data_IF_280425353333
#
_entry.id   IF_280425353333
#
_cell.length_a   1.000
_cell.length_b   1.000
_cell.length_c   1.000
_cell.angle_alpha   90.00
_cell.angle_beta   90.00
_cell.angle_gamma   90.00
#
_symmetry.space_group_name_H-M   'P 1'
#
loop_
_entity.id
_entity.type
_entity.pdbx_description
1 polymer ?
#
# COMPACT_ATOMS: atom_id res chain seq x y z
N UNK A 1 -52.72 -21.69 -28.20
CA UNK A 1 -51.84 -22.00 -27.42
C UNK A 1 -50.65 -21.63 -27.29
N UNK A 2 -50.16 -20.41 -27.82
CA UNK A 2 -48.78 -20.34 -28.06
C UNK A 2 -48.65 -18.76 -27.92
N UNK A 3 -50.05 -18.17 -27.13
CA UNK A 3 -49.68 -16.80 -27.69
C UNK A 3 -49.82 -15.87 -25.95
N UNK A 4 -49.43 -16.47 -25.18
CA UNK A 4 -49.15 -16.41 -23.27
C UNK A 4 -47.81 -16.46 -22.94
N UNK A 5 -46.48 -17.01 -23.86
CA UNK A 5 -45.17 -16.84 -23.20
C UNK A 5 -44.24 -15.79 -23.27
N UNK A 6 -44.79 -15.02 -24.39
CA UNK A 6 -43.76 -13.22 -25.07
C UNK A 6 -44.05 -12.48 -24.80
N UNK A 7 -45.08 -12.36 -23.27
CA UNK A 7 -45.35 -11.10 -22.79
C UNK A 7 -44.92 -10.81 -21.39
N UNK A 8 -43.92 -11.94 -20.81
CA UNK A 8 -43.09 -11.93 -19.42
C UNK A 8 -41.87 -11.90 -19.47
N UNK A 9 -41.09 -11.38 -20.46
CA UNK A 9 -39.07 -11.26 -20.42
C UNK A 9 -39.07 -10.12 -20.40
N UNK A 10 -40.08 -8.82 -20.74
CA UNK A 10 -39.70 -7.11 -20.97
C UNK A 10 -39.70 -6.79 -19.62
N UNK A 11 -39.85 -7.09 -18.54
CA UNK A 11 -39.65 -6.17 -17.29
C UNK A 11 -39.20 -6.25 -16.04
N UNK A 12 -37.69 -6.86 -16.48
CA UNK A 12 -36.99 -7.13 -14.97
C UNK A 12 -35.34 -6.34 -15.03
N UNK A 13 -34.79 -5.65 -16.20
CA UNK A 13 -33.60 -5.26 -16.32
C UNK A 13 -33.79 -3.51 -15.93
N UNK A 14 -34.35 -3.35 -14.91
CA UNK A 14 -34.57 -1.96 -14.59
C UNK A 14 -34.09 -1.97 -12.87
N UNK A 15 -33.33 -2.37 -13.06
CA UNK A 15 -32.02 -2.59 -11.85
C UNK A 15 -30.73 -2.54 -12.28
N UNK A 16 -30.39 -1.44 -13.31
CA UNK A 16 -28.86 -0.74 -13.65
C UNK A 16 -28.01 -0.10 -12.18
N UNK A 17 -27.60 -1.09 -11.90
CA UNK A 17 -26.50 -0.99 -10.26
C UNK A 17 -25.99 0.74 -10.99
N UNK A 18 -26.40 1.64 -10.16
CA UNK A 18 -25.52 2.64 -10.23
C UNK A 18 -23.78 2.28 -9.76
N UNK A 19 -22.93 2.03 -10.41
CA UNK A 19 -21.48 1.58 -10.01
C UNK A 19 -21.21 3.17 -9.72
N UNK A 20 -21.03 3.57 -8.10
CA UNK A 20 -20.56 4.76 -8.01
C UNK A 20 -18.96 4.60 -7.88
N UNK A 21 -18.21 5.16 -9.05
CA UNK A 21 -16.84 5.14 -9.41
C UNK A 21 -16.54 6.08 -8.37
N UNK A 22 -15.92 5.76 -6.84
CA UNK A 22 -14.95 6.48 -6.46
C UNK A 22 -13.59 7.17 -6.68
N UNK A 23 -13.78 7.68 -7.57
CA UNK A 23 -12.46 8.30 -7.92
C UNK A 23 -11.55 8.49 -6.70
N UNK A 24 -10.93 8.14 -6.48
CA UNK A 24 -9.46 7.97 -4.79
C UNK A 24 -8.56 9.17 -5.74
N UNK A 25 -8.90 10.09 -4.86
CA UNK A 25 -7.90 11.24 -5.03
C UNK A 25 -6.29 10.58 -4.97
N UNK A 26 -5.56 11.44 -6.38
CA UNK A 26 -4.45 11.21 -6.17
C UNK A 26 -3.59 11.16 -5.16
N UNK A 27 -2.99 10.02 -4.46
CA UNK A 27 -2.46 10.08 -3.26
C UNK A 27 -1.34 11.16 -3.58
N UNK A 28 -1.37 12.11 -2.49
CA UNK A 28 -0.62 13.33 -2.46
C UNK A 28 1.30 12.08 -2.81
N UNK A 29 1.69 12.22 -3.11
CA UNK A 29 3.01 11.22 -4.00
C UNK A 29 3.92 12.09 -2.49
N UNK A 30 4.36 11.27 -1.79
CA UNK A 30 5.93 11.81 -0.92
C UNK A 30 7.00 12.26 -1.86
N UNK A 31 8.12 13.27 -1.61
CA UNK A 31 8.49 13.76 -1.99
C UNK A 31 9.47 12.63 -2.49
N UNK A 32 10.80 12.54 -3.41
CA UNK A 32 12.15 11.77 -4.44
C UNK A 32 12.53 11.48 -2.79
N UNK A 33 13.14 9.95 -2.60
CA UNK A 33 13.62 9.38 -1.69
C UNK A 33 12.76 9.05 -0.40
N UNK A 34 11.63 9.21 -0.35
CA UNK A 34 10.55 8.78 0.31
C UNK A 34 9.19 8.16 0.42
N UNK A 35 8.36 6.88 1.19
CA UNK A 35 7.51 6.23 0.42
C UNK A 35 6.25 6.30 1.42
N UNK A 36 5.33 6.53 1.19
CA UNK A 36 3.99 6.51 2.16
C UNK A 36 3.96 5.15 2.62
N UNK A 37 4.18 5.24 4.31
CA UNK A 37 4.29 4.24 5.24
C UNK A 37 2.30 4.04 5.60
N UNK A 38 2.24 2.79 6.34
CA UNK A 38 0.85 2.35 6.34
C UNK A 38 -0.26 3.64 7.08
N UNK A 39 0.96 4.11 8.07
CA UNK A 39 -0.01 5.00 8.79
C UNK A 39 -0.10 6.64 7.98
N UNK A 40 0.31 6.82 6.48
CA UNK A 40 0.04 7.63 5.67
C UNK A 40 1.03 9.09 6.00
N UNK A 41 1.80 8.55 6.62
CA UNK A 41 3.15 9.52 6.65
C UNK A 41 4.10 9.53 5.80
N UNK A 42 5.00 10.22 5.43
CA UNK A 42 6.14 10.15 4.53
C UNK A 42 7.31 10.16 4.97
N UNK A 43 8.01 8.48 4.77
CA UNK A 43 8.96 8.03 5.61
C UNK A 43 10.20 7.68 4.67
N UNK A 44 11.29 8.25 5.05
CA UNK A 44 12.79 7.95 3.86
C UNK A 44 13.02 7.01 3.31
N UNK A 45 13.13 6.36 2.37
CA UNK A 45 13.68 5.28 2.22
C UNK A 45 14.55 4.38 2.71
N UNK A 46 15.05 3.20 2.49
CA UNK A 46 16.33 2.44 3.04
C UNK A 46 17.51 3.01 2.58
N UNK A 47 18.46 3.63 3.43
CA UNK A 47 19.55 3.86 2.61
C UNK A 47 21.20 3.01 3.45
N UNK A 48 22.04 2.48 2.38
CA UNK A 48 23.05 1.75 3.08
C UNK A 48 24.49 2.94 3.33
N UNK A 49 24.58 2.68 4.30
CA UNK A 49 25.77 3.30 4.90
C UNK A 49 27.04 2.45 5.89
N UNK A 50 27.86 3.09 6.40
CA UNK A 50 28.68 2.93 7.22
C UNK A 50 28.60 2.48 8.47
N UNK A 51 27.43 3.50 8.53
CA UNK A 51 27.24 3.97 10.07
C UNK A 51 25.30 4.40 10.02
N UNK A 52 24.81 3.95 10.95
CA UNK A 52 23.31 4.60 11.01
C UNK A 52 23.13 5.91 11.20
N UNK A 53 22.32 6.67 9.86
CA UNK A 53 21.79 8.03 9.64
C UNK A 53 20.86 8.45 10.27
N UNK A 54 21.02 9.65 10.75
CA UNK A 54 20.13 10.19 11.94
C UNK A 54 18.57 9.86 11.66
N UNK A 55 17.97 9.35 12.12
CA UNK A 55 16.44 8.88 12.09
C UNK A 55 16.09 7.35 11.50
N UNK A 56 17.56 6.65 11.58
CA UNK A 56 17.24 5.39 11.12
C UNK A 56 16.51 4.56 12.18
N UNK A 57 15.78 3.44 12.06
CA UNK A 57 15.03 2.92 12.86
C UNK A 57 15.26 1.40 13.33
N UNK A 58 16.45 0.99 12.08
CA UNK A 58 16.56 -0.33 12.10
C UNK A 58 17.95 -0.59 11.33
N UNK A 59 18.51 -1.58 11.53
CA UNK A 59 19.92 -1.83 10.44
C UNK A 59 19.49 -3.52 10.04
N UNK A 60 19.86 -3.65 8.41
CA UNK A 60 18.96 -4.80 7.71
C UNK A 60 20.31 -5.52 7.63
N UNK A 61 20.14 -6.50 7.38
CA UNK A 61 21.18 -7.65 7.56
C UNK A 61 22.46 -7.33 6.42
N UNK A 62 21.64 -6.60 5.26
CA UNK A 62 22.56 -6.26 4.13
C UNK A 62 23.80 -5.08 4.52
N UNK A 63 23.48 -4.37 5.74
CA UNK A 63 23.98 -3.01 5.88
C UNK A 63 23.53 -1.74 5.79
N UNK A 64 22.23 -1.75 5.18
CA UNK A 64 21.25 -0.73 5.14
C UNK A 64 20.23 -0.33 6.10
N UNK A 65 19.81 0.86 6.52
CA UNK A 65 19.23 1.60 7.11
C UNK A 65 17.67 2.03 7.27
N UNK A 66 16.86 1.08 7.74
CA UNK A 66 15.43 1.06 7.87
C UNK A 66 15.19 2.41 8.25
N UNK A 67 13.72 3.61 7.99
CA UNK A 67 13.69 4.17 8.57
C UNK A 67 12.06 4.00 8.81
N UNK A 68 11.34 3.00 8.91
CA UNK A 68 10.09 2.14 9.31
C UNK A 68 9.75 2.74 10.58
N UNK A 69 8.47 3.28 10.86
CA UNK A 69 8.08 3.59 11.85
C UNK A 69 7.93 2.33 12.76
N UNK A 70 7.63 1.37 12.48
CA UNK A 70 7.19 0.20 12.93
C UNK A 70 8.77 -0.85 12.65
N UNK A 71 9.71 -0.76 13.19
CA UNK A 71 11.08 -1.02 13.04
C UNK A 71 11.06 -2.42 13.76
N UNK A 72 10.30 -3.23 14.26
CA UNK A 72 10.24 -4.67 14.58
C UNK A 72 9.47 -5.75 13.78
N UNK A 73 8.49 -4.72 12.92
CA UNK A 73 8.10 -5.57 12.18
C UNK A 73 8.30 -6.50 10.72
N UNK A 74 8.12 -7.84 10.62
CA UNK A 74 8.19 -8.36 9.09
C UNK A 74 8.51 -7.89 8.10
N UNK A 75 8.20 -7.10 7.79
CA UNK A 75 8.20 -6.43 6.55
C UNK A 75 9.54 -5.48 6.68
N UNK A 76 9.93 -5.03 7.56
CA UNK A 76 10.74 -4.06 7.67
C UNK A 76 12.02 -4.85 7.07
N UNK A 77 12.48 -4.43 6.34
CA UNK A 77 14.13 -4.98 5.63
C UNK A 77 13.64 -6.12 5.34
N UNK A 78 12.54 -6.68 4.62
CA UNK A 78 11.84 -7.43 3.42
C UNK A 78 12.75 -7.03 2.01
N UNK A 79 13.65 -8.53 1.56
CA UNK A 79 14.36 -8.25 0.64
C UNK A 79 15.60 -8.19 0.97
N UNK A 80 16.01 -7.51 2.08
CA UNK A 80 17.31 -7.53 2.42
C UNK A 80 17.51 -8.47 3.66
N UNK A 81 17.14 -9.25 4.13
CA UNK A 81 17.36 -10.44 5.16
C UNK A 81 17.10 -9.99 6.13
N UNK A 82 16.15 -9.16 6.45
CA UNK A 82 15.31 -9.18 7.50
C UNK A 82 15.84 -7.91 8.49
N UNK A 83 15.59 -7.80 9.71
CA UNK A 83 16.08 -7.24 10.50
C UNK A 83 17.61 -7.12 11.45
N UNK A 84 18.54 -7.05 11.14
CA UNK A 84 19.92 -7.83 11.93
C UNK A 84 19.54 -6.59 13.58
N UNK A 85 19.02 -5.66 13.56
CA UNK A 85 18.72 -4.86 15.39
C UNK A 85 17.99 -3.76 14.58
N UNK A 86 17.18 -3.26 15.64
CA UNK A 86 16.11 -1.98 16.30
C UNK A 86 17.21 -1.36 16.87
N UNK A 87 17.14 0.31 16.47
CA UNK A 87 18.19 1.32 17.08
C UNK A 87 17.47 2.18 17.97
#
# INVERSE_FOLDING_TARGET
MFARIIVFIAATIAALGITSIVRAAPASACSSGYYKAASGHCVHRPVCAPTPPPGATAECVDGCYSFSENPDEDDTCHGRGGVQRVL
#
